data_IF_031639923349
#
_entry.id   IF_031639923349
#
_cell.length_a   1.000
_cell.length_b   1.000
_cell.length_c   1.000
_cell.angle_alpha   90.00
_cell.angle_beta   90.00
_cell.angle_gamma   90.00
#
_symmetry.space_group_name_H-M   'P 1'
#
loop_
_entity.id
_entity.type
_entity.pdbx_description
1 polymer ?
#
# COMPACT_ATOMS: atom_id res chain seq x y z
N UNK A 1 5.52 0.06 -7.14
CA UNK A 1 5.70 0.17 -5.53
C UNK A 1 4.82 1.76 -5.61
N UNK A 2 4.19 2.00 -4.73
CA UNK A 2 3.30 3.09 -4.15
C UNK A 2 4.06 3.96 -2.70
N UNK A 3 4.57 5.11 -3.00
CA UNK A 3 5.11 5.48 -2.17
C UNK A 3 4.52 7.22 -1.52
N UNK A 4 3.31 7.48 -1.92
CA UNK A 4 2.73 8.86 -2.25
C UNK A 4 2.06 8.93 -0.94
N UNK A 5 1.61 10.35 -0.55
CA UNK A 5 0.48 10.95 0.18
C UNK A 5 -1.09 11.10 -0.45
N UNK A 6 -1.92 10.51 0.17
CA UNK A 6 -3.13 10.71 -0.69
C UNK A 6 -3.77 12.17 -0.73
N UNK A 7 -3.90 12.96 -1.86
CA UNK A 7 -4.10 13.83 -1.87
C UNK A 7 -5.26 14.33 -2.11
N UNK A 8 -6.24 13.04 -2.42
CA UNK A 8 -7.78 13.99 -2.95
C UNK A 8 -8.78 12.46 -2.63
N UNK A 9 -10.18 12.56 -2.67
CA UNK A 9 -10.74 11.63 -2.00
C UNK A 9 -10.72 10.75 -3.49
N UNK A 10 -10.05 10.91 -4.57
CA UNK A 10 -10.66 10.02 -5.74
C UNK A 10 -9.13 9.42 -6.08
N UNK A 11 -9.24 7.91 -6.18
CA UNK A 11 -7.96 7.31 -6.39
C UNK A 11 -7.04 7.73 -7.29
N UNK A 12 -5.58 7.61 -7.42
CA UNK A 12 -4.30 7.73 -8.01
C UNK A 12 -4.35 6.51 -9.26
N UNK A 13 -4.41 5.37 -8.74
CA UNK A 13 -4.52 4.47 -9.39
C UNK A 13 -6.09 3.56 -9.89
N UNK A 14 -6.68 3.43 -10.77
CA UNK A 14 -7.75 3.41 -10.94
C UNK A 14 -8.17 2.32 -11.94
N UNK A 15 -8.96 2.11 -12.33
CA UNK A 15 -9.20 1.24 -13.78
C UNK A 15 -8.43 1.66 -14.65
N UNK A 16 -8.32 2.70 -15.09
CA UNK A 16 -7.83 3.45 -16.46
C UNK A 16 -5.96 3.02 -16.36
N UNK A 17 -5.59 3.53 -15.46
CA UNK A 17 -4.18 3.29 -14.95
C UNK A 17 -3.97 2.00 -14.81
N UNK A 18 -4.78 0.97 -14.00
CA UNK A 18 -4.16 -0.55 -14.12
C UNK A 18 -4.26 -1.15 -15.36
N UNK A 19 -5.23 -0.58 -16.40
CA UNK A 19 -5.13 -0.76 -17.78
C UNK A 19 -4.03 -0.52 -18.11
N UNK A 20 -3.27 0.75 -18.51
CA UNK A 20 -2.17 0.89 -18.77
C UNK A 20 -0.47 0.03 -18.58
N UNK A 21 -0.90 -0.45 -17.72
CA UNK A 21 0.32 -1.15 -16.95
C UNK A 21 0.20 -2.96 -17.86
N UNK A 22 1.46 -3.00 -17.93
CA UNK A 22 2.08 -4.76 -18.26
C UNK A 22 1.39 -5.61 -17.70
N UNK A 23 0.52 -6.13 -18.88
CA UNK A 23 -0.31 -7.69 -18.22
C UNK A 23 1.04 -8.44 -16.98
N UNK A 24 0.69 -9.36 -16.08
CA UNK A 24 0.88 -10.18 -15.41
C UNK A 24 2.18 -9.54 -15.10
N UNK A 25 1.94 -7.65 -14.57
CA UNK A 25 2.96 -7.02 -13.75
C UNK A 25 1.52 -7.19 -11.77
N UNK A 26 2.62 -7.07 -10.83
CA UNK A 26 2.09 -6.68 -10.02
C UNK A 26 1.90 -5.51 -9.32
N UNK A 27 1.25 -5.13 -8.13
CA UNK A 27 1.26 -3.65 -7.57
C UNK A 27 1.56 -3.81 -5.69
N UNK A 28 2.14 -2.89 -4.75
CA UNK A 28 2.07 -3.10 -3.92
C UNK A 28 1.97 -1.69 -3.61
N UNK A 29 1.24 -1.59 -2.41
CA UNK A 29 1.02 -0.49 -2.15
C UNK A 29 0.87 0.00 -0.33
N UNK A 30 2.00 0.76 0.23
CA UNK A 30 2.83 0.56 1.13
C UNK A 30 2.20 1.92 1.87
N UNK A 31 1.84 2.92 0.79
CA UNK A 31 1.66 4.19 1.67
C UNK A 31 0.11 5.10 2.08
N UNK A 32 -0.67 4.92 1.52
CA UNK A 32 -1.95 5.39 1.99
C UNK A 32 -3.08 4.72 1.31
N UNK A 33 -4.11 4.05 2.20
CA UNK A 33 -4.99 3.80 1.34
C UNK A 33 -6.02 4.40 0.96
N UNK A 34 -7.10 3.62 -0.09
CA UNK A 34 -7.40 4.90 -1.50
C UNK A 34 -6.54 5.38 -2.22
N UNK A 35 -5.31 5.40 -2.61
CA UNK A 35 -4.47 5.45 -3.48
C UNK A 35 -4.59 4.60 -4.42
N UNK A 36 -5.02 3.38 -4.05
CA UNK A 36 -5.62 2.37 -5.59
C UNK A 36 -6.57 2.35 -5.31
N UNK A 37 -7.77 1.95 -6.34
CA UNK A 37 -9.02 2.01 -5.92
C UNK A 37 -9.52 0.35 -6.19
N UNK A 38 -9.74 0.11 -4.99
CA UNK A 38 -9.88 -1.79 -4.52
C UNK A 38 -10.92 -2.63 -5.25
N UNK A 39 -11.81 -1.85 -5.92
CA UNK A 39 -12.81 -2.64 -6.84
C UNK A 39 -12.41 -2.73 -8.42
N UNK A 40 -11.32 -1.60 -8.81
CA UNK A 40 -10.74 -2.12 -9.66
C UNK A 40 -9.42 -3.17 -9.89
N UNK A 41 -8.97 -2.85 -8.27
CA UNK A 41 -7.89 -4.05 -8.44
C UNK A 41 -8.66 -4.95 -8.46
N UNK A 42 -9.20 -5.62 -7.84
CA UNK A 42 -9.86 -7.23 -7.64
C UNK A 42 -10.48 -7.75 -8.60
N UNK A 43 -10.99 -6.62 -9.92
CA UNK A 43 -11.20 -6.98 -11.21
C UNK A 43 -10.21 -7.31 -11.75
N UNK A 44 -8.79 -6.66 -12.46
CA UNK A 44 -7.61 -6.46 -12.56
C UNK A 44 -7.51 -8.15 -12.63
N UNK A 45 -7.24 -8.54 -11.45
CA UNK A 45 -6.66 -9.66 -10.64
C UNK A 45 -7.37 -10.83 -10.96
N UNK A 46 -8.99 -10.54 -10.92
CA UNK A 46 -9.82 -11.88 -11.54
C UNK A 46 -9.50 -12.17 -13.19
N UNK A 47 -9.33 -11.02 -13.69
CA UNK A 47 -9.34 -10.56 -15.36
C UNK A 47 -7.42 -11.37 -15.43
N UNK A 48 -7.20 -11.47 -14.97
CA UNK A 48 -5.67 -11.70 -15.15
C UNK A 48 -4.55 -10.85 -15.53
N UNK A 49 -5.03 -9.52 -15.55
CA UNK A 49 -4.19 -8.23 -15.79
C UNK A 49 -3.26 -8.19 -15.15
N UNK A 50 -3.43 -7.93 -13.59
CA UNK A 50 -2.56 -8.09 -12.51
C UNK A 50 -2.00 -9.80 -12.34
N UNK A 51 -1.08 -9.81 -11.91
CA UNK A 51 -0.73 -11.28 -11.76
C UNK A 51 -0.75 -11.38 -9.47
N UNK A 52 -0.80 -10.13 -8.86
CA UNK A 52 -0.93 -10.45 -7.42
C UNK A 52 -0.89 -9.30 -7.31
N UNK A 53 -0.83 -8.77 -5.72
CA UNK A 53 -1.18 -7.19 -5.33
C UNK A 53 -0.98 -7.21 -3.95
N UNK A 54 -0.14 -6.20 -3.05
CA UNK A 54 0.71 -6.28 -1.72
C UNK A 54 -0.17 -5.25 -1.34
N UNK A 55 -0.88 -5.31 -0.36
CA UNK A 55 -1.47 -3.93 0.41
C UNK A 55 -0.86 -4.08 1.92
N UNK A 56 -0.72 -3.13 1.87
CA UNK A 56 -0.06 -2.70 4.11
C UNK A 56 -1.87 -1.79 4.62
N UNK A 57 -2.15 -0.82 3.20
CA UNK A 57 -3.03 -0.11 3.48
C UNK A 57 -4.00 0.02 2.76
N UNK A 58 -5.14 0.00 3.26
CA UNK A 58 -6.50 0.12 2.69
C UNK A 58 -7.81 1.20 2.67
N UNK A 59 -8.87 0.99 1.99
CA UNK A 59 -9.81 2.06 2.06
C UNK A 59 -10.50 2.47 3.13
N UNK A 60 -10.69 1.32 3.61
CA UNK A 60 -11.56 0.96 4.93
C UNK A 60 -10.75 0.82 5.76
N UNK A 61 -9.27 1.23 6.76
CA UNK A 61 -9.07 1.07 7.43
C UNK A 61 -9.52 1.15 9.28
N UNK A 62 -9.23 0.74 10.28
CA UNK A 62 -8.40 -0.63 10.44
C UNK A 62 -9.18 -1.67 9.45
N UNK A 63 -10.30 -1.83 9.10
CA UNK A 63 -11.42 -3.29 9.00
C UNK A 63 -11.62 -2.66 7.36
N UNK A 64 -11.23 -3.85 6.46
CA UNK A 64 -10.75 -4.22 5.31
C UNK A 64 -12.65 -4.51 4.35
N UNK A 65 -12.83 -4.33 3.77
CA UNK A 65 -13.71 -5.17 2.66
C UNK A 65 -13.20 -6.76 3.07
N UNK A 66 -14.18 -7.55 3.39
CA UNK A 66 -14.03 -9.25 2.86
C UNK A 66 -13.57 -9.29 2.22
N UNK A 67 -14.27 -8.79 0.83
CA UNK A 67 -13.53 -9.51 -0.63
C UNK A 67 -12.55 -9.15 -0.59
N UNK A 68 -11.68 -8.06 -0.27
CA UNK A 68 -10.13 -7.64 -0.19
C UNK A 68 -9.47 -9.27 0.63
N UNK A 69 -9.70 -8.73 1.38
CA UNK A 69 -9.18 -10.18 2.53
C UNK A 69 -9.03 -11.47 2.17
N UNK A 70 -10.17 -11.92 1.53
CA UNK A 70 -10.79 -13.08 0.99
C UNK A 70 -9.93 -13.42 -0.50
N UNK A 71 -9.56 -12.24 -1.19
CA UNK A 71 -9.00 -12.36 -3.25
C UNK A 71 -7.63 -13.07 -2.31
N UNK A 72 -7.22 -13.96 -2.84
CA UNK A 72 -6.41 -14.92 -3.64
C UNK A 72 -5.02 -14.36 -3.86
N UNK A 73 -5.18 -13.45 -4.50
CA UNK A 73 -4.14 -13.01 -5.87
C UNK A 73 -3.67 -12.00 -4.74
N UNK A 74 -3.99 -11.07 -3.37
CA UNK A 74 -3.98 -10.11 -2.92
C UNK A 74 -3.10 -10.45 -0.94
N UNK A 75 -1.92 -10.51 -0.78
CA UNK A 75 -1.17 -10.51 0.31
C UNK A 75 -1.40 -9.31 1.40
N UNK A 76 -1.85 -8.98 2.29
CA UNK A 76 -2.85 -8.52 3.05
C UNK A 76 -1.62 -8.37 4.19
N UNK A 77 -1.07 -7.11 5.09
CA UNK A 77 -0.73 -6.58 6.14
C UNK A 77 -1.85 -6.07 7.03
N UNK A 78 -1.34 -5.69 8.04
CA UNK A 78 -2.49 -5.16 8.91
C UNK A 78 -1.78 -3.47 8.91
N UNK A 79 -1.00 -2.58 8.01
CA UNK A 79 -0.27 -1.08 8.39
C UNK A 79 0.55 -1.37 9.14
N UNK A 80 1.36 -1.86 9.06
CA UNK A 80 2.56 -2.21 9.25
C UNK A 80 3.89 -1.30 8.96
N UNK A 81 4.11 -1.40 7.88
CA UNK A 81 5.21 -0.51 7.44
C UNK A 81 6.08 0.37 8.26
N UNK A 82 5.33 0.68 9.17
CA UNK A 82 6.56 1.84 10.49
C UNK A 82 6.41 1.09 11.73
N UNK A 83 5.70 -0.25 11.60
CA UNK A 83 4.85 -0.33 12.91
C UNK A 83 5.74 -1.54 13.81
N UNK A 84 6.60 -2.27 12.44
CA UNK A 84 7.41 -3.51 13.52
C UNK A 84 8.64 -3.44 14.48
N UNK A 85 9.18 -3.63 14.81
CA UNK A 85 10.30 -3.39 16.10
C UNK A 85 11.53 -2.96 15.55
N UNK A 86 11.74 -3.43 14.16
CA UNK A 86 12.71 -3.08 13.24
C UNK A 86 12.52 -2.05 12.76
N UNK A 87 11.58 -1.64 12.48
CA UNK A 87 11.24 0.16 11.78
C UNK A 87 11.34 0.88 13.09
N UNK A 88 10.94 0.80 14.40
CA UNK A 88 10.47 1.33 15.56
C UNK A 88 12.27 1.83 15.80
N UNK A 89 12.64 1.13 16.11
CA UNK A 89 14.24 0.80 16.35
C UNK A 89 14.82 1.79 15.18
N UNK A 90 14.53 1.37 14.02
CA UNK A 90 15.65 2.61 12.91
C UNK A 90 15.42 3.60 12.98
N UNK A 91 13.94 3.81 13.07
CA UNK A 91 13.56 5.44 13.61
C UNK A 91 13.95 5.66 14.80
N UNK A 92 14.18 5.51 15.80
CA UNK A 92 14.44 5.55 17.54
C UNK A 92 16.04 5.81 17.15
N UNK A 93 16.72 5.10 16.40
CA UNK A 93 18.40 5.39 16.57
C UNK A 93 18.37 6.91 15.41
N UNK A 94 17.44 6.65 14.36
CA UNK A 94 17.96 8.14 13.32
C UNK A 94 17.38 9.45 14.03
N UNK A 95 16.42 9.45 14.91
CA UNK A 95 16.33 10.38 15.88
C UNK A 95 16.87 10.98 16.62
N UNK A 96 17.73 9.78 17.38
CA UNK A 96 18.24 10.21 18.70
C UNK A 96 19.84 10.86 17.76
N UNK A 97 20.24 10.43 16.84
CA UNK A 97 21.57 10.58 15.80
C UNK A 97 21.33 12.06 15.31
N UNK A 98 20.45 12.21 14.88
CA UNK A 98 19.71 13.97 14.55
C UNK A 98 19.72 14.99 14.98
N UNK A 99 19.35 14.78 16.37
CA UNK A 99 19.43 15.49 17.35
C UNK A 99 20.47 15.82 18.19
N UNK A 100 21.62 14.94 18.66
CA UNK A 100 22.86 14.57 19.09
C UNK A 100 23.67 15.71 17.61
N UNK A 101 23.22 15.43 16.76
CA UNK A 101 23.63 16.53 15.39
C UNK A 101 23.30 18.12 15.48
N UNK A 102 22.23 17.90 15.78
CA UNK A 102 21.22 19.40 15.66
C UNK A 102 22.23 20.19 17.16
N UNK A 103 22.44 19.47 17.91
CA UNK A 103 22.45 20.34 19.46
C UNK A 103 23.87 20.23 19.48
N UNK A 104 24.95 19.96 18.92
CA UNK A 104 25.88 19.74 19.55
C UNK A 104 26.79 20.68 19.74
#
# INVERSE_FOLDING_TARGET
>A
TLHIPKISDKAVIGAKEIGMMKTGSGIINTSRGGIIDETALMFALDKQKLSYAGLDVYENEPTPSIHLVMHSGISLTPHIGAATLEAQDRIGIELAEQIITDYK
#
